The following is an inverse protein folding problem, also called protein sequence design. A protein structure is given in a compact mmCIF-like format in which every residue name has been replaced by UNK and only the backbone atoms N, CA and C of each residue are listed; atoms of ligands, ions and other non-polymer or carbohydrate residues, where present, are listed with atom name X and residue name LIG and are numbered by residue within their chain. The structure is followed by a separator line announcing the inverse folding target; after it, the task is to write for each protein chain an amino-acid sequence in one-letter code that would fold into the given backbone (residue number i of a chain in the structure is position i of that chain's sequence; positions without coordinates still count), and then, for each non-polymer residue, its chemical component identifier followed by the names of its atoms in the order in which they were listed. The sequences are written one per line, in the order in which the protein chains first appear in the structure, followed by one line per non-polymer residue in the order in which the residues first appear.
data_IF_448670657178
#
_entry.id   IF_448670657178
#
_cell.length_a   1.000
_cell.length_b   1.000
_cell.length_c   1.000
_cell.angle_alpha   90.00
_cell.angle_beta   90.00
_cell.angle_gamma   90.00
#
_symmetry.space_group_name_H-M   'P 1'
#
loop_
_entity.id
_entity.type
_entity.pdbx_description
1 polymer ?
2 polymer ?
3 non-polymer ?
4 non-polymer ?
5 non-polymer ?
6 non-polymer ?
7 non-polymer ?
8 water ?
#
# COMPACT_ATOMS: atom_id res chain seq x y z
N UNK A 14 -45.26 23.20 0.00
CA UNK A 14 -45.05 24.30 0.93
C UNK A 14 -43.56 24.39 1.26
N UNK A 15 -43.23 25.22 2.26
CA UNK A 15 -41.83 25.54 2.55
C UNK A 15 -41.10 24.38 3.21
N UNK A 16 -41.50 24.02 4.43
CA UNK A 16 -40.67 23.20 5.30
C UNK A 16 -40.75 21.71 5.01
N UNK A 17 -41.58 21.29 4.05
CA UNK A 17 -41.64 19.88 3.69
C UNK A 17 -40.31 19.41 3.10
N UNK A 18 -39.80 20.16 2.12
CA UNK A 18 -38.48 19.86 1.58
C UNK A 18 -37.44 19.88 2.69
N UNK A 19 -37.59 20.82 3.64
CA UNK A 19 -36.61 20.96 4.71
C UNK A 19 -36.56 19.75 5.61
N UNK A 20 -37.73 19.21 5.96
CA UNK A 20 -37.75 17.99 6.74
C UNK A 20 -37.14 16.84 5.94
N UNK A 21 -37.46 16.74 4.65
CA UNK A 21 -36.92 15.64 3.87
C UNK A 21 -35.40 15.69 3.83
N UNK A 22 -34.84 16.89 3.61
CA UNK A 22 -33.39 17.02 3.53
C UNK A 22 -32.73 16.85 4.89
N UNK A 23 -33.39 17.26 5.99
CA UNK A 23 -32.82 17.02 7.30
C UNK A 23 -32.77 15.54 7.62
N UNK A 24 -33.82 14.80 7.25
CA UNK A 24 -33.80 13.35 7.41
C UNK A 24 -32.67 12.74 6.60
N UNK A 25 -32.48 13.22 5.36
CA UNK A 25 -31.38 12.73 4.54
C UNK A 25 -30.03 12.99 5.18
N UNK A 26 -29.82 14.19 5.73
CA UNK A 26 -28.55 14.52 6.34
C UNK A 26 -28.31 13.72 7.62
N UNK A 27 -29.36 13.49 8.41
CA UNK A 27 -29.22 12.60 9.56
C UNK A 27 -28.80 11.20 9.14
N UNK A 28 -29.41 10.70 8.05
CA UNK A 28 -28.98 9.44 7.49
C UNK A 28 -27.51 9.50 7.08
N UNK A 29 -27.10 10.61 6.46
CA UNK A 29 -25.71 10.78 6.03
C UNK A 29 -24.74 10.75 7.21
N UNK A 30 -25.09 11.45 8.30
CA UNK A 30 -24.26 11.41 9.50
C UNK A 30 -24.08 9.97 9.96
N UNK A 31 -25.18 9.20 9.96
CA UNK A 31 -25.11 7.82 10.43
C UNK A 31 -24.29 6.93 9.49
N UNK A 32 -24.40 7.17 8.17
CA UNK A 32 -23.61 6.41 7.21
C UNK A 32 -22.13 6.74 7.31
N UNK A 33 -21.80 8.01 7.51
CA UNK A 33 -20.43 8.41 7.79
C UNK A 33 -19.87 7.63 8.97
N UNK A 34 -20.60 7.66 10.09
CA UNK A 34 -20.16 6.97 11.29
C UNK A 34 -19.94 5.48 11.02
N UNK A 35 -20.93 4.82 10.40
CA UNK A 35 -20.87 3.38 10.20
C UNK A 35 -19.76 2.98 9.24
N UNK A 36 -19.58 3.73 8.15
CA UNK A 36 -18.59 3.36 7.15
C UNK A 36 -17.19 3.50 7.71
N UNK A 37 -16.92 4.62 8.40
CA UNK A 37 -15.62 4.74 9.04
C UNK A 37 -15.41 3.65 10.09
N UNK A 38 -16.49 3.30 10.83
CA UNK A 38 -16.34 2.26 11.85
C UNK A 38 -16.02 0.92 11.21
N UNK A 39 -16.63 0.63 10.07
CA UNK A 39 -16.34 -0.60 9.35
C UNK A 39 -14.88 -0.64 8.91
N UNK A 40 -14.39 0.45 8.31
CA UNK A 40 -12.98 0.50 7.89
C UNK A 40 -12.06 0.35 9.10
N UNK A 41 -12.44 0.95 10.23
CA UNK A 41 -11.67 0.75 11.46
C UNK A 41 -11.69 -0.70 11.91
N UNK A 42 -12.83 -1.37 11.75
CA UNK A 42 -12.96 -2.74 12.23
C UNK A 42 -12.08 -3.69 11.44
N UNK A 43 -12.08 -3.56 10.12
CA UNK A 43 -11.33 -4.47 9.28
C UNK A 43 -9.82 -4.32 9.48
N UNK A 44 -9.35 -3.20 10.04
CA UNK A 44 -7.92 -3.06 10.30
C UNK A 44 -7.51 -3.91 11.50
N UNK A 45 -8.10 -3.65 12.66
CA UNK A 45 -7.76 -4.40 13.87
C UNK A 45 -8.57 -5.68 13.96
N UNK A 54 -0.18 1.55 4.65
CA UNK A 54 0.13 1.94 6.03
C UNK A 54 -1.12 1.99 6.89
N UNK A 55 -1.50 0.85 7.48
CA UNK A 55 -2.80 0.72 8.10
C UNK A 55 -2.96 1.55 9.38
N UNK A 56 -1.86 2.01 9.99
CA UNK A 56 -2.00 2.86 11.18
C UNK A 56 -2.46 4.27 10.79
N UNK A 57 -1.99 4.79 9.65
CA UNK A 57 -2.48 6.06 9.14
C UNK A 57 -3.95 5.95 8.74
N UNK A 58 -4.32 4.84 8.11
CA UNK A 58 -5.73 4.56 7.81
C UNK A 58 -6.55 4.59 9.10
N UNK A 59 -6.07 3.91 10.14
CA UNK A 59 -6.77 3.86 11.41
C UNK A 59 -6.90 5.25 12.03
N UNK A 60 -5.83 6.05 12.01
CA UNK A 60 -5.87 7.40 12.55
C UNK A 60 -6.92 8.25 11.82
N UNK A 61 -6.91 8.21 10.48
CA UNK A 61 -7.88 8.99 9.73
C UNK A 61 -9.30 8.56 10.02
N UNK A 62 -9.55 7.25 10.02
CA UNK A 62 -10.88 6.75 10.30
C UNK A 62 -11.31 7.11 11.72
N UNK A 63 -10.38 7.15 12.67
CA UNK A 63 -10.72 7.57 14.02
C UNK A 63 -11.19 9.02 14.04
N UNK A 64 -10.45 9.89 13.34
CA UNK A 64 -10.85 11.30 13.30
C UNK A 64 -12.21 11.47 12.62
N UNK A 65 -12.48 10.68 11.58
CA UNK A 65 -13.76 10.82 10.89
C UNK A 65 -14.92 10.21 11.68
N UNK A 66 -14.65 9.14 12.44
CA UNK A 66 -15.65 8.63 13.38
C UNK A 66 -16.00 9.70 14.40
N UNK A 67 -14.99 10.37 14.94
CA UNK A 67 -15.23 11.41 15.94
C UNK A 67 -16.00 12.59 15.32
N UNK A 68 -15.67 12.97 14.08
CA UNK A 68 -16.46 13.99 13.39
C UNK A 68 -17.92 13.58 13.34
N UNK A 69 -18.22 12.46 12.68
CA UNK A 69 -19.60 12.05 12.50
C UNK A 69 -20.35 11.88 13.82
N UNK A 70 -19.65 11.48 14.90
CA UNK A 70 -20.32 11.16 16.14
C UNK A 70 -20.51 12.38 17.05
N UNK A 71 -19.50 13.22 17.19
CA UNK A 71 -19.57 14.41 18.03
C UNK A 71 -19.95 15.65 17.24
N UNK A 72 -19.21 15.93 16.17
CA UNK A 72 -19.34 17.18 15.45
C UNK A 72 -20.67 17.24 14.70
N UNK A 73 -20.84 16.33 13.74
CA UNK A 73 -21.96 16.43 12.79
C UNK A 73 -23.35 16.43 13.43
N UNK A 74 -23.68 15.56 14.39
CA UNK A 74 -25.08 15.57 14.90
C UNK A 74 -25.48 16.92 15.48
N UNK A 75 -24.60 17.50 16.31
CA UNK A 75 -24.91 18.75 16.99
C UNK A 75 -25.02 19.90 16.00
N UNK A 76 -24.11 19.97 15.02
CA UNK A 76 -24.24 20.97 13.97
C UNK A 76 -25.53 20.76 13.17
N UNK A 77 -25.89 19.50 12.92
CA UNK A 77 -27.09 19.21 12.15
C UNK A 77 -28.32 19.78 12.83
N UNK A 78 -28.43 19.59 14.14
CA UNK A 78 -29.61 20.10 14.85
C UNK A 78 -29.55 21.63 15.01
N UNK A 79 -28.39 22.14 15.44
CA UNK A 79 -28.29 23.55 15.83
C UNK A 79 -28.15 24.46 14.63
N UNK A 80 -27.05 24.31 13.88
CA UNK A 80 -26.75 25.28 12.83
C UNK A 80 -27.61 25.09 11.59
N UNK A 81 -27.99 23.86 11.27
CA UNK A 81 -28.61 23.55 9.99
C UNK A 81 -30.14 23.50 10.05
N UNK A 82 -30.72 22.94 11.11
CA UNK A 82 -32.17 22.92 11.20
C UNK A 82 -32.72 24.22 11.77
N UNK A 83 -32.18 24.69 12.90
CA UNK A 83 -32.60 25.95 13.45
C UNK A 83 -32.91 25.99 14.93
N UNK A 84 -33.07 24.82 15.55
CA UNK A 84 -33.32 24.76 16.98
C UNK A 84 -32.24 25.51 17.73
N UNK A 85 -32.65 26.34 18.69
CA UNK A 85 -31.72 27.24 19.35
C UNK A 85 -30.96 26.52 20.44
N UNK A 86 -29.75 27.02 20.75
CA UNK A 86 -28.84 26.39 21.70
C UNK A 86 -29.30 26.68 23.11
N UNK A 87 -30.25 25.86 23.58
CA UNK A 87 -30.69 25.90 24.97
C UNK A 87 -29.94 24.88 25.80
N UNK A 88 -28.89 24.29 25.25
CA UNK A 88 -28.04 23.36 25.97
C UNK A 88 -27.06 24.11 26.86
N UNK A 89 -26.43 23.38 27.78
CA UNK A 89 -25.54 24.01 28.75
C UNK A 89 -24.38 24.71 28.10
N UNK A 90 -24.27 26.03 28.30
CA UNK A 90 -23.25 26.80 27.61
C UNK A 90 -21.84 26.35 27.95
N UNK A 91 -21.66 25.64 29.08
CA UNK A 91 -20.36 25.06 29.43
C UNK A 91 -19.95 23.94 28.48
N UNK A 92 -20.89 23.39 27.71
CA UNK A 92 -20.58 22.37 26.72
C UNK A 92 -20.48 22.94 25.31
N UNK A 93 -20.90 24.18 25.09
CA UNK A 93 -20.67 24.86 23.81
C UNK A 93 -19.18 24.90 23.49
N UNK A 94 -18.35 25.16 24.50
CA UNK A 94 -16.91 25.14 24.31
C UNK A 94 -16.41 23.75 23.94
N UNK A 95 -16.96 22.71 24.56
CA UNK A 95 -16.53 21.35 24.23
C UNK A 95 -16.91 20.98 22.80
N UNK A 96 -18.10 21.38 22.35
CA UNK A 96 -18.51 21.10 20.98
C UNK A 96 -17.61 21.82 19.98
N UNK A 97 -17.29 23.08 20.26
CA UNK A 97 -16.38 23.81 19.39
C UNK A 97 -15.02 23.15 19.36
N UNK A 98 -14.51 22.75 20.53
CA UNK A 98 -13.21 22.11 20.59
C UNK A 98 -13.21 20.80 19.81
N UNK A 99 -14.27 20.00 19.93
CA UNK A 99 -14.34 18.75 19.19
C UNK A 99 -14.37 19.02 17.69
N UNK A 100 -15.14 20.02 17.27
CA UNK A 100 -15.23 20.34 15.85
C UNK A 100 -13.85 20.73 15.30
N UNK A 101 -13.20 21.69 15.96
CA UNK A 101 -11.90 22.16 15.50
C UNK A 101 -10.89 21.02 15.51
N UNK A 102 -10.82 20.30 16.63
CA UNK A 102 -9.85 19.24 16.82
C UNK A 102 -10.02 18.15 15.77
N UNK A 103 -11.25 17.68 15.57
CA UNK A 103 -11.45 16.55 14.68
C UNK A 103 -11.31 16.94 13.21
N UNK A 104 -11.78 18.13 12.82
CA UNK A 104 -11.63 18.50 11.42
C UNK A 104 -10.16 18.79 11.10
N UNK A 105 -9.45 19.44 12.01
CA UNK A 105 -8.01 19.61 11.81
C UNK A 105 -7.32 18.27 11.71
N UNK A 106 -7.68 17.32 12.58
CA UNK A 106 -7.06 16.01 12.56
C UNK A 106 -7.33 15.26 11.26
N UNK A 107 -8.55 15.33 10.76
CA UNK A 107 -8.86 14.64 9.50
C UNK A 107 -8.09 15.25 8.34
N UNK A 108 -8.04 16.58 8.27
CA UNK A 108 -7.30 17.23 7.19
C UNK A 108 -5.84 16.77 7.24
N UNK A 109 -5.22 16.86 8.41
CA UNK A 109 -3.81 16.50 8.49
C UNK A 109 -3.55 15.00 8.35
N UNK A 110 -4.53 14.14 8.66
CA UNK A 110 -4.36 12.72 8.36
C UNK A 110 -4.32 12.49 6.85
N UNK A 111 -5.19 13.18 6.10
CA UNK A 111 -5.11 13.08 4.65
C UNK A 111 -3.75 13.54 4.16
N UNK A 112 -3.25 14.65 4.74
CA UNK A 112 -1.96 15.16 4.25
C UNK A 112 -0.80 14.28 4.68
N UNK A 113 -0.90 13.63 5.83
CA UNK A 113 0.12 12.65 6.22
C UNK A 113 0.14 11.47 5.27
N UNK A 114 -1.04 10.97 4.90
CA UNK A 114 -1.10 9.91 3.91
C UNK A 114 -0.50 10.37 2.58
N UNK A 115 -0.75 11.62 2.20
CA UNK A 115 -0.14 12.18 1.00
C UNK A 115 1.38 12.19 1.09
N UNK A 116 1.90 12.63 2.23
CA UNK A 116 3.35 12.63 2.44
C UNK A 116 3.92 11.23 2.36
N UNK A 117 3.20 10.25 2.93
CA UNK A 117 3.67 8.87 2.87
C UNK A 117 3.74 8.37 1.43
N UNK A 118 2.71 8.64 0.62
CA UNK A 118 2.75 8.16 -0.75
C UNK A 118 3.83 8.87 -1.57
N UNK A 119 3.99 10.19 -1.37
CA UNK A 119 5.04 10.92 -2.08
C UNK A 119 6.42 10.38 -1.71
N UNK A 120 6.61 10.01 -0.44
CA UNK A 120 7.88 9.40 -0.04
C UNK A 120 8.02 7.96 -0.50
N UNK A 121 6.91 7.28 -0.80
CA UNK A 121 7.01 5.96 -1.42
C UNK A 121 7.43 6.05 -2.88
N UNK A 122 6.92 7.07 -3.57
CA UNK A 122 7.21 7.22 -5.00
C UNK A 122 8.61 7.79 -5.22
N UNK A 123 8.90 8.95 -4.63
CA UNK A 123 10.16 9.63 -4.93
C UNK A 123 11.33 9.07 -4.13
N UNK A 124 11.13 8.77 -2.85
CA UNK A 124 12.21 8.36 -1.96
C UNK A 124 12.28 6.84 -1.82
N UNK A 125 12.02 6.13 -2.93
CA UNK A 125 11.88 4.68 -2.95
C UNK A 125 13.01 3.94 -2.22
N UNK A 126 14.21 4.52 -2.18
CA UNK A 126 15.40 3.79 -1.71
C UNK A 126 15.44 3.66 -0.19
N UNK A 127 15.53 4.80 0.51
CA UNK A 127 15.79 4.81 1.96
C UNK A 127 14.54 4.59 2.80
N UNK A 128 13.40 4.32 2.17
CA UNK A 128 12.12 4.21 2.87
C UNK A 128 11.79 2.74 3.18
N UNK A 129 12.68 2.10 3.93
CA UNK A 129 12.48 0.72 4.32
C UNK A 129 11.41 0.63 5.41
N UNK A 130 10.96 -0.61 5.68
CA UNK A 130 9.86 -0.83 6.62
C UNK A 130 10.15 -0.19 7.97
N UNK A 131 11.39 -0.26 8.44
CA UNK A 131 11.74 0.39 9.70
C UNK A 131 11.53 1.89 9.62
N UNK A 132 12.11 2.52 8.59
CA UNK A 132 11.99 3.98 8.44
C UNK A 132 10.53 4.39 8.26
N UNK A 133 9.79 3.66 7.41
CA UNK A 133 8.40 4.02 7.14
C UNK A 133 7.55 3.90 8.39
N UNK A 134 7.72 2.82 9.16
CA UNK A 134 6.99 2.68 10.41
C UNK A 134 7.31 3.82 11.37
N UNK A 135 8.60 4.14 11.51
CA UNK A 135 9.00 5.22 12.40
C UNK A 135 8.34 6.54 11.98
N UNK A 136 8.41 6.85 10.69
CA UNK A 136 7.92 8.14 10.22
C UNK A 136 6.40 8.22 10.32
N UNK A 137 5.70 7.12 10.02
CA UNK A 137 4.24 7.16 10.10
C UNK A 137 3.76 7.29 11.53
N UNK A 138 4.44 6.64 12.48
CA UNK A 138 4.07 6.81 13.89
C UNK A 138 4.33 8.26 14.36
N UNK A 139 5.47 8.83 13.96
CA UNK A 139 5.74 10.23 14.31
C UNK A 139 4.67 11.14 13.73
N UNK A 140 4.28 10.88 12.47
CA UNK A 140 3.28 11.73 11.83
C UNK A 140 1.94 11.63 12.52
N UNK A 141 1.52 10.42 12.92
CA UNK A 141 0.25 10.28 13.63
C UNK A 141 0.28 11.06 14.95
N UNK A 142 1.34 10.84 15.74
CA UNK A 142 1.43 11.53 17.03
C UNK A 142 1.43 13.05 16.83
N UNK A 143 2.17 13.54 15.82
CA UNK A 143 2.23 14.96 15.54
C UNK A 143 0.89 15.50 15.06
N UNK A 144 0.17 14.72 14.25
CA UNK A 144 -1.15 15.12 13.77
C UNK A 144 -2.06 15.42 14.95
N UNK A 145 -2.14 14.47 15.89
CA UNK A 145 -3.06 14.68 17.00
C UNK A 145 -2.56 15.78 17.94
N UNK A 146 -1.25 15.91 18.13
CA UNK A 146 -0.74 17.01 18.94
C UNK A 146 -1.12 18.37 18.35
N UNK A 147 -0.92 18.55 17.05
CA UNK A 147 -1.23 19.83 16.44
C UNK A 147 -2.74 20.10 16.45
N UNK A 148 -3.56 19.05 16.30
CA UNK A 148 -5.00 19.23 16.42
C UNK A 148 -5.39 19.71 17.81
N UNK A 149 -4.74 19.17 18.84
CA UNK A 149 -5.00 19.63 20.20
C UNK A 149 -4.60 21.09 20.38
N UNK A 150 -3.37 21.43 20.00
CA UNK A 150 -2.90 22.80 20.22
C UNK A 150 -3.63 23.81 19.34
N UNK A 151 -4.27 23.37 18.25
CA UNK A 151 -5.07 24.30 17.48
C UNK A 151 -6.46 24.42 18.10
N UNK A 152 -7.02 23.30 18.54
CA UNK A 152 -8.35 23.31 19.15
C UNK A 152 -8.33 24.04 20.49
N UNK A 153 -7.54 23.55 21.44
CA UNK A 153 -7.51 24.18 22.76
C UNK A 153 -6.41 25.22 22.85
N UNK A 154 -6.38 26.11 21.86
CA UNK A 154 -5.32 27.09 21.64
C UNK A 154 -5.46 28.32 22.54
N UNK A 155 -6.63 29.01 22.55
CA UNK A 155 -6.71 30.25 23.34
C UNK A 155 -6.81 29.99 24.83
N UNK A 156 -6.48 28.76 25.25
CA UNK A 156 -6.45 28.37 26.65
C UNK A 156 -5.03 28.39 27.22
N UNK A 157 -4.11 27.60 26.65
CA UNK A 157 -2.71 27.69 27.08
C UNK A 157 -2.09 29.01 26.64
N UNK A 158 -2.28 29.38 25.38
CA UNK A 158 -1.80 30.68 24.92
C UNK A 158 -2.65 31.81 25.47
N UNK A 159 -3.84 31.50 25.99
CA UNK A 159 -4.66 32.39 26.80
C UNK A 159 -4.75 33.84 26.37
N UNK A 160 -5.13 34.10 25.11
CA UNK A 160 -5.34 35.45 24.65
C UNK A 160 -6.80 35.73 24.28
N UNK A 161 -7.72 34.88 24.74
CA UNK A 161 -9.13 35.15 24.50
C UNK A 161 -10.02 34.01 24.95
N UNK A 162 -11.22 33.99 24.37
CA UNK A 162 -12.26 33.01 24.65
C UNK A 162 -12.60 32.25 23.37
N UNK A 163 -12.95 30.96 23.51
CA UNK A 163 -13.11 30.09 22.35
C UNK A 163 -14.47 30.16 21.67
N UNK A 164 -15.46 30.81 22.27
CA UNK A 164 -16.76 31.00 21.64
C UNK A 164 -17.01 32.49 21.44
N UNK A 165 -17.97 32.81 20.57
CA UNK A 165 -18.31 34.20 20.28
C UNK A 165 -19.48 34.63 21.18
N UNK A 166 -19.18 35.50 22.15
CA UNK A 166 -20.19 35.95 23.09
C UNK A 166 -21.03 37.07 22.49
N UNK A 167 -22.08 37.44 23.21
CA UNK A 167 -23.06 38.35 22.65
C UNK A 167 -23.96 37.70 21.62
N UNK A 168 -24.05 36.38 21.62
CA UNK A 168 -24.88 35.63 20.68
C UNK A 168 -25.66 34.58 21.44
N UNK A 169 -26.98 34.54 21.23
CA UNK A 169 -27.79 33.42 21.69
C UNK A 169 -27.74 32.33 20.61
N UNK A 170 -26.52 31.87 20.37
CA UNK A 170 -26.14 30.91 19.35
C UNK A 170 -24.70 30.52 19.63
N UNK A 171 -24.36 29.27 19.31
CA UNK A 171 -23.05 28.70 19.63
C UNK A 171 -22.21 28.71 18.35
N UNK A 172 -21.38 29.74 18.23
CA UNK A 172 -20.51 29.96 17.07
C UNK A 172 -19.07 30.09 17.54
N UNK A 173 -18.14 29.69 16.68
CA UNK A 173 -16.72 29.70 17.02
C UNK A 173 -16.25 31.14 17.19
N UNK A 174 -15.22 31.33 18.03
CA UNK A 174 -14.64 32.64 18.23
C UNK A 174 -14.05 33.18 16.94
N UNK A 175 -14.64 34.26 16.42
CA UNK A 175 -14.17 34.88 15.19
C UNK A 175 -13.15 35.99 15.43
N UNK A 176 -12.49 35.98 16.59
CA UNK A 176 -11.43 36.93 16.88
C UNK A 176 -10.27 36.76 15.88
N UNK A 177 -9.69 37.87 15.37
CA UNK A 177 -8.79 37.74 14.21
C UNK A 177 -7.58 36.85 14.42
N UNK A 178 -6.94 36.94 15.58
CA UNK A 178 -5.71 36.19 15.81
C UNK A 178 -5.97 34.69 15.83
N UNK A 179 -6.99 34.26 16.57
CA UNK A 179 -7.33 32.84 16.57
C UNK A 179 -7.79 32.38 15.20
N UNK A 180 -8.48 33.25 14.44
CA UNK A 180 -8.95 32.84 13.12
C UNK A 180 -7.78 32.56 12.19
N UNK A 181 -6.80 33.47 12.14
CA UNK A 181 -5.64 33.21 11.30
C UNK A 181 -4.91 31.97 11.78
N UNK A 182 -4.71 31.87 13.11
CA UNK A 182 -3.98 30.74 13.67
C UNK A 182 -4.63 29.41 13.28
N UNK A 183 -5.94 29.30 13.50
CA UNK A 183 -6.61 28.03 13.25
C UNK A 183 -6.73 27.73 11.75
N UNK A 184 -6.98 28.74 10.90
CA UNK A 184 -7.15 28.40 9.49
C UNK A 184 -5.82 28.10 8.80
N UNK A 185 -4.76 28.82 9.16
CA UNK A 185 -3.45 28.44 8.63
C UNK A 185 -3.03 27.09 9.20
N UNK A 186 -3.38 26.80 10.45
CA UNK A 186 -3.01 25.52 11.03
C UNK A 186 -3.78 24.34 10.46
N UNK A 187 -5.06 24.53 10.14
CA UNK A 187 -5.93 23.44 9.74
C UNK A 187 -6.07 23.28 8.24
N UNK A 188 -6.04 24.36 7.47
CA UNK A 188 -6.32 24.19 6.06
C UNK A 188 -5.18 24.66 5.16
N UNK A 189 -4.63 25.84 5.41
CA UNK A 189 -3.74 26.43 4.43
C UNK A 189 -2.37 25.75 4.43
N UNK A 190 -1.82 25.46 5.60
CA UNK A 190 -0.58 24.69 5.65
C UNK A 190 -0.72 23.30 5.04
N UNK A 191 -1.69 22.48 5.44
CA UNK A 191 -1.84 21.18 4.77
C UNK A 191 -2.16 21.32 3.30
N UNK A 192 -2.87 22.38 2.91
CA UNK A 192 -3.11 22.61 1.49
C UNK A 192 -1.81 22.85 0.75
N UNK A 193 -0.89 23.61 1.35
CA UNK A 193 0.40 23.82 0.71
C UNK A 193 1.19 22.52 0.61
N UNK A 194 1.16 21.69 1.66
CA UNK A 194 1.85 20.40 1.58
C UNK A 194 1.29 19.54 0.44
N UNK A 195 -0.04 19.44 0.35
CA UNK A 195 -0.64 18.59 -0.68
C UNK A 195 -0.38 19.17 -2.06
N UNK A 196 -0.38 20.50 -2.19
CA UNK A 196 -0.06 21.09 -3.49
C UNK A 196 1.42 20.96 -3.82
N UNK A 197 2.27 20.71 -2.84
CA UNK A 197 3.66 20.38 -3.15
C UNK A 197 3.78 18.95 -3.68
N UNK A 198 3.08 17.99 -3.06
CA UNK A 198 3.29 16.58 -3.40
C UNK A 198 2.37 16.07 -4.51
N UNK A 199 1.35 16.85 -4.87
CA UNK A 199 0.33 16.36 -5.79
C UNK A 199 0.90 16.07 -7.17
N UNK A 200 1.90 16.83 -7.62
CA UNK A 200 2.46 16.62 -8.96
C UNK A 200 2.98 15.19 -9.10
N UNK A 201 3.93 14.83 -8.24
CA UNK A 201 4.50 13.48 -8.33
C UNK A 201 3.44 12.41 -8.11
N UNK A 202 2.50 12.67 -7.19
CA UNK A 202 1.48 11.64 -6.92
C UNK A 202 0.63 11.40 -8.18
N UNK A 203 0.20 12.47 -8.84
CA UNK A 203 -0.62 12.33 -10.04
C UNK A 203 0.16 11.64 -11.15
N UNK A 204 1.44 12.01 -11.31
CA UNK A 204 2.29 11.34 -12.30
C UNK A 204 2.35 9.83 -12.05
N UNK A 205 2.62 9.43 -10.80
CA UNK A 205 2.61 8.01 -10.46
C UNK A 205 1.28 7.37 -10.79
N UNK A 206 0.18 8.06 -10.45
CA UNK A 206 -1.15 7.51 -10.72
C UNK A 206 -1.38 7.27 -12.21
N UNK A 207 -0.69 8.01 -13.08
CA UNK A 207 -0.85 7.82 -14.53
C UNK A 207 0.24 6.96 -15.16
N UNK A 208 1.08 6.28 -14.35
CA UNK A 208 2.20 5.40 -14.77
C UNK A 208 3.43 6.17 -15.26
N UNK A 209 3.55 7.46 -14.97
CA UNK A 209 4.68 8.25 -15.46
C UNK A 209 5.80 8.22 -14.42
N UNK A 210 6.65 7.19 -14.50
CA UNK A 210 7.72 6.92 -13.54
C UNK A 210 8.47 8.18 -13.11
N UNK A 256 3.59 -3.51 -11.41
CA UNK A 256 3.59 -2.06 -11.46
C UNK A 256 2.16 -1.55 -11.27
N UNK A 257 1.20 -2.47 -11.33
CA UNK A 257 -0.20 -2.11 -11.23
C UNK A 257 -0.61 -1.73 -9.81
N UNK A 258 0.00 -2.34 -8.79
CA UNK A 258 -0.38 -2.08 -7.40
C UNK A 258 0.01 -0.65 -6.98
N UNK A 259 1.24 -0.23 -7.30
CA UNK A 259 1.67 1.10 -6.89
C UNK A 259 0.89 2.18 -7.64
N UNK A 260 0.52 1.91 -8.90
CA UNK A 260 -0.32 2.84 -9.62
C UNK A 260 -1.69 2.97 -8.96
N UNK A 261 -2.28 1.84 -8.56
CA UNK A 261 -3.56 1.88 -7.85
C UNK A 261 -3.44 2.69 -6.55
N UNK A 262 -2.34 2.51 -5.83
CA UNK A 262 -2.13 3.27 -4.58
C UNK A 262 -2.06 4.77 -4.87
N UNK A 263 -1.30 5.15 -5.89
CA UNK A 263 -1.18 6.56 -6.24
C UNK A 263 -2.53 7.16 -6.61
N UNK A 264 -3.33 6.40 -7.39
CA UNK A 264 -4.63 6.93 -7.82
C UNK A 264 -5.58 7.12 -6.64
N UNK A 265 -5.60 6.16 -5.71
CA UNK A 265 -6.43 6.35 -4.52
C UNK A 265 -6.04 7.61 -3.77
N UNK A 266 -4.73 7.79 -3.53
CA UNK A 266 -4.28 8.94 -2.75
C UNK A 266 -4.60 10.24 -3.47
N UNK A 267 -4.41 10.27 -4.79
CA UNK A 267 -4.71 11.47 -5.56
C UNK A 267 -6.18 11.84 -5.49
N UNK A 268 -7.06 10.82 -5.56
CA UNK A 268 -8.48 11.11 -5.45
C UNK A 268 -8.84 11.60 -4.06
N UNK A 269 -8.23 11.02 -3.02
CA UNK A 269 -8.45 11.52 -1.66
C UNK A 269 -8.04 12.98 -1.53
N UNK A 270 -6.88 13.35 -2.08
CA UNK A 270 -6.44 14.75 -1.99
C UNK A 270 -7.39 15.66 -2.75
N UNK A 271 -7.81 15.25 -3.96
CA UNK A 271 -8.70 16.08 -4.72
C UNK A 271 -10.02 16.33 -4.01
N UNK A 272 -10.60 15.27 -3.43
CA UNK A 272 -11.86 15.45 -2.73
C UNK A 272 -11.66 16.27 -1.47
N UNK A 273 -10.52 16.12 -0.79
CA UNK A 273 -10.28 16.97 0.38
C UNK A 273 -10.25 18.44 -0.01
N UNK A 274 -9.46 18.76 -1.03
CA UNK A 274 -9.34 20.16 -1.43
C UNK A 274 -10.71 20.68 -1.87
N UNK A 275 -11.42 19.89 -2.67
CA UNK A 275 -12.72 20.31 -3.19
C UNK A 275 -13.78 20.38 -2.11
N UNK A 276 -13.63 19.62 -1.03
CA UNK A 276 -14.64 19.61 0.01
C UNK A 276 -14.43 20.70 1.04
N UNK A 277 -13.18 21.05 1.32
CA UNK A 277 -12.92 22.01 2.38
C UNK A 277 -12.58 23.41 1.88
N UNK A 278 -12.30 23.57 0.59
CA UNK A 278 -11.88 24.86 0.07
C UNK A 278 -13.00 25.90 0.04
N UNK A 279 -14.24 25.56 -0.32
CA UNK A 279 -15.29 26.59 -0.27
C UNK A 279 -15.45 27.22 1.11
N UNK A 280 -15.47 26.39 2.16
CA UNK A 280 -15.69 26.89 3.51
C UNK A 280 -14.56 27.80 3.96
N UNK A 281 -13.31 27.34 3.83
CA UNK A 281 -12.19 28.16 4.28
C UNK A 281 -12.00 29.39 3.41
N UNK A 282 -12.22 29.25 2.11
CA UNK A 282 -12.09 30.40 1.20
C UNK A 282 -13.12 31.46 1.54
N UNK A 283 -14.39 31.07 1.71
CA UNK A 283 -15.40 32.06 2.07
C UNK A 283 -15.27 32.52 3.52
N UNK A 284 -14.53 31.77 4.35
CA UNK A 284 -14.19 32.23 5.69
C UNK A 284 -13.06 33.25 5.69
N UNK A 285 -12.32 33.37 4.59
CA UNK A 285 -11.26 34.41 4.51
C UNK A 285 -11.79 35.67 3.84
N UNK A 286 -12.79 35.54 2.95
CA UNK A 286 -13.29 36.71 2.19
C UNK A 286 -14.38 37.42 2.99
N UNK A 287 -14.91 36.77 4.03
CA UNK A 287 -15.92 37.44 4.89
C UNK A 287 -15.30 38.66 5.57
N UNK A 288 -14.10 38.55 6.19
CA UNK A 288 -13.52 39.67 6.91
C UNK A 288 -13.05 40.77 5.95
N UNK A 289 -13.32 40.61 4.65
CA UNK A 289 -12.83 41.60 3.65
C UNK A 289 -14.01 42.15 2.83
N UNK A 290 -15.02 42.72 3.50
CA UNK A 290 -16.18 43.36 2.83
C UNK A 290 -17.34 42.38 2.65
N UNK A 291 -17.08 41.07 2.71
CA UNK A 291 -18.20 40.11 2.64
C UNK A 291 -18.93 40.11 3.98
N UNK A 292 -19.43 41.27 4.39
CA UNK A 292 -20.11 41.39 5.72
C UNK A 292 -21.53 40.84 5.61
N UNK A 293 -21.87 40.15 4.52
CA UNK A 293 -23.27 39.69 4.36
C UNK A 293 -23.37 38.35 3.62
N UNK A 294 -22.30 37.54 3.61
CA UNK A 294 -22.40 36.19 2.98
C UNK A 294 -23.56 35.43 3.64
N UNK A 295 -24.64 35.06 2.93
CA UNK A 295 -25.79 34.43 3.59
C UNK A 295 -25.35 33.18 4.35
N UNK A 296 -25.75 33.10 5.62
CA UNK A 296 -25.31 32.00 6.45
C UNK A 296 -25.87 30.66 5.99
N UNK A 297 -26.83 30.66 5.07
CA UNK A 297 -27.27 29.43 4.43
C UNK A 297 -26.14 28.81 3.61
N UNK A 298 -25.46 29.63 2.81
CA UNK A 298 -24.34 29.11 2.03
C UNK A 298 -23.13 28.83 2.90
N UNK A 299 -22.96 29.57 3.98
CA UNK A 299 -21.92 29.25 4.95
C UNK A 299 -22.11 27.85 5.51
N UNK A 300 -23.35 27.50 5.84
CA UNK A 300 -23.64 26.17 6.37
C UNK A 300 -23.53 25.10 5.27
N UNK A 301 -23.92 25.43 4.04
CA UNK A 301 -23.73 24.50 2.94
C UNK A 301 -22.25 24.17 2.78
N UNK A 302 -21.39 25.19 2.82
CA UNK A 302 -19.95 24.97 2.69
C UNK A 302 -19.41 24.18 3.88
N UNK A 303 -19.88 24.50 5.08
CA UNK A 303 -19.49 23.71 6.25
C UNK A 303 -19.81 22.23 6.04
N UNK A 304 -21.04 21.93 5.64
CA UNK A 304 -21.40 20.52 5.55
C UNK A 304 -20.77 19.85 4.33
N UNK A 305 -20.44 20.61 3.29
CA UNK A 305 -19.63 20.05 2.21
C UNK A 305 -18.25 19.65 2.73
N UNK A 306 -17.68 20.43 3.65
CA UNK A 306 -16.49 19.99 4.35
C UNK A 306 -16.73 18.71 5.15
N UNK A 307 -17.86 18.66 5.85
CA UNK A 307 -18.17 17.48 6.67
C UNK A 307 -18.35 16.22 5.82
N UNK A 308 -18.81 16.37 4.58
CA UNK A 308 -19.01 15.22 3.71
C UNK A 308 -17.70 14.57 3.29
N UNK A 309 -16.57 15.28 3.47
CA UNK A 309 -15.27 14.65 3.28
C UNK A 309 -15.12 13.44 4.19
N UNK A 310 -15.66 13.54 5.41
CA UNK A 310 -15.64 12.43 6.38
C UNK A 310 -16.38 11.20 5.86
N UNK A 311 -17.31 11.38 4.93
CA UNK A 311 -18.04 10.28 4.31
C UNK A 311 -17.42 9.83 2.99
N UNK A 312 -16.81 10.76 2.25
CA UNK A 312 -16.20 10.40 0.98
C UNK A 312 -14.92 9.62 1.15
N UNK A 313 -14.16 9.91 2.21
CA UNK A 313 -12.92 9.16 2.44
C UNK A 313 -13.17 7.67 2.62
N UNK A 314 -14.14 7.21 3.41
CA UNK A 314 -14.43 5.76 3.43
C UNK A 314 -14.82 5.22 2.08
N UNK A 315 -15.76 5.88 1.40
CA UNK A 315 -16.21 5.43 0.09
C UNK A 315 -15.03 5.27 -0.86
N UNK A 316 -14.05 6.18 -0.79
CA UNK A 316 -12.89 6.11 -1.65
C UNK A 316 -11.97 4.96 -1.23
N UNK A 317 -11.73 4.81 0.08
CA UNK A 317 -10.85 3.73 0.53
C UNK A 317 -11.44 2.36 0.24
N UNK A 318 -12.71 2.16 0.54
CA UNK A 318 -13.32 0.88 0.25
C UNK A 318 -13.49 0.64 -1.24
N UNK A 319 -13.15 1.59 -2.11
CA UNK A 319 -13.24 1.39 -3.54
C UNK A 319 -11.93 0.89 -4.15
N UNK A 320 -10.89 0.65 -3.34
CA UNK A 320 -9.60 0.23 -3.87
C UNK A 320 -9.05 -1.02 -3.14
N UNK B 2 10.99 3.53 -15.17
CA UNK B 2 10.55 2.36 -14.40
C UNK B 2 11.02 2.42 -12.96
N UNK B 3 10.46 1.55 -12.12
CA UNK B 3 10.85 1.41 -10.72
C UNK B 3 11.04 -0.06 -10.36
N UNK B 4 11.41 -0.88 -11.36
CA UNK B 4 11.69 -2.31 -11.21
C UNK B 4 10.51 -3.10 -10.66
N UNK B 5 9.29 -2.59 -10.82
CA UNK B 5 8.12 -3.40 -10.56
C UNK B 5 7.95 -4.46 -11.63
N UNK B 6 7.03 -5.38 -11.37
CA UNK B 6 6.75 -6.48 -12.27
C UNK B 6 5.39 -6.22 -12.91
N UNK B 7 5.29 -6.48 -14.20
CA UNK B 7 4.05 -6.29 -14.93
C UNK B 7 3.13 -7.49 -14.68
N UNK B 8 2.08 -7.27 -13.90
CA UNK B 8 1.10 -8.32 -13.62
C UNK B 8 0.30 -8.73 -14.86
N UNK B 9 0.31 -7.91 -15.91
CA UNK B 9 -0.44 -8.17 -17.13
C UNK B 9 0.34 -8.96 -18.16
N UNK B 10 1.64 -9.16 -17.94
CA UNK B 10 2.44 -10.07 -18.73
C UNK B 10 2.69 -11.38 -17.98
N UNK B 11 3.30 -11.30 -16.80
CA UNK B 11 3.64 -12.48 -16.01
C UNK B 11 2.38 -13.00 -15.31
N UNK B 12 1.48 -13.58 -16.11
CA UNK B 12 0.26 -14.16 -15.58
C UNK B 12 0.01 -15.53 -16.23
N UNK B 13 -0.57 -16.43 -15.42
CA UNK B 13 -0.82 -17.80 -15.85
C UNK B 13 -1.87 -17.87 -16.95
N UNK B 14 -2.81 -16.92 -16.97
CA UNK B 14 -3.92 -16.96 -17.92
C UNK B 14 -3.44 -17.06 -19.36
N UNK B 15 -2.26 -16.52 -19.66
CA UNK B 15 -1.70 -16.64 -21.00
C UNK B 15 -1.35 -18.08 -21.36
N UNK B 16 -1.34 -18.98 -20.37
CA UNK B 16 -0.88 -20.34 -20.54
C UNK B 16 -2.04 -21.33 -20.66
N UNK B 17 -1.79 -22.43 -21.37
CA UNK B 17 -2.84 -23.33 -21.82
C UNK B 17 -2.72 -24.68 -21.13
N UNK B 18 -3.84 -25.12 -20.54
CA UNK B 18 -3.90 -26.44 -19.95
C UNK B 18 -3.59 -26.45 -18.47
N UNK B 19 -3.29 -27.65 -17.98
CA UNK B 19 -2.95 -27.86 -16.58
C UNK B 19 -1.43 -27.81 -16.38
N UNK B 20 -1.05 -27.50 -15.15
CA UNK B 20 0.37 -27.32 -14.84
C UNK B 20 1.14 -28.62 -15.01
N UNK B 21 0.57 -29.74 -14.58
CA UNK B 21 1.24 -31.03 -14.76
C UNK B 21 1.39 -31.35 -16.25
N UNK B 22 0.36 -31.04 -17.05
CA UNK B 22 0.47 -31.26 -18.49
C UNK B 22 1.60 -30.43 -19.09
N UNK B 23 1.72 -29.16 -18.68
CA UNK B 23 2.78 -28.32 -19.21
C UNK B 23 4.16 -28.84 -18.79
N UNK B 24 4.29 -29.30 -17.54
CA UNK B 24 5.56 -29.86 -17.11
C UNK B 24 5.92 -31.13 -17.89
N UNK B 25 4.95 -32.00 -18.12
CA UNK B 25 5.21 -33.20 -18.91
C UNK B 25 5.62 -32.85 -20.34
N UNK B 26 4.91 -31.89 -20.97
CA UNK B 26 5.23 -31.51 -22.34
C UNK B 26 6.62 -30.90 -22.43
N UNK B 27 6.99 -30.07 -21.45
CA UNK B 27 8.32 -29.46 -21.44
C UNK B 27 9.41 -30.50 -21.23
N UNK B 28 9.21 -31.43 -20.30
CA UNK B 28 10.22 -32.46 -20.06
C UNK B 28 10.41 -33.34 -21.29
N UNK B 29 9.32 -33.61 -22.02
CA UNK B 29 9.39 -34.54 -23.14
C UNK B 29 10.41 -34.07 -24.17
N UNK B 30 10.44 -32.77 -24.46
CA UNK B 30 11.32 -32.22 -25.49
C UNK B 30 12.79 -32.21 -25.09
N UNK B 31 13.10 -32.58 -23.84
CA UNK B 31 14.48 -32.77 -23.40
C UNK B 31 14.81 -34.24 -23.13
N UNK B 32 14.06 -35.16 -23.74
CA UNK B 32 14.34 -36.56 -23.54
C UNK B 32 14.08 -37.06 -22.15
N UNK B 33 13.42 -36.27 -21.31
CA UNK B 33 13.14 -36.61 -19.93
C UNK B 33 11.64 -36.80 -19.72
N UNK B 34 11.31 -37.38 -18.58
CA UNK B 34 9.93 -37.63 -18.21
C UNK B 34 9.68 -37.11 -16.79
N UNK B 35 8.45 -37.32 -16.31
CA UNK B 35 7.95 -36.72 -15.08
C UNK B 35 8.92 -36.87 -13.91
N UNK B 36 9.42 -35.73 -13.42
CA UNK B 36 10.21 -35.64 -12.22
C UNK B 36 9.95 -34.31 -11.55
N UNK B 37 10.58 -34.10 -10.39
CA UNK B 37 10.48 -32.83 -9.68
C UNK B 37 11.54 -31.88 -10.23
N UNK B 38 11.08 -30.77 -10.79
CA UNK B 38 11.88 -29.93 -11.68
C UNK B 38 12.41 -28.70 -10.95
N UNK B 39 13.71 -28.43 -11.12
CA UNK B 39 14.37 -27.26 -10.58
C UNK B 39 14.96 -26.46 -11.72
N UNK B 40 15.05 -25.13 -11.52
CA UNK B 40 15.46 -24.23 -12.59
C UNK B 40 16.36 -23.13 -12.06
N UNK B 41 17.44 -22.88 -12.79
CA UNK B 41 18.26 -21.69 -12.58
C UNK B 41 18.23 -20.87 -13.85
N UNK B 42 18.16 -19.56 -13.72
CA UNK B 42 18.17 -18.67 -14.88
C UNK B 42 18.97 -17.43 -14.51
N UNK B 43 20.13 -17.25 -15.13
CA UNK B 43 20.96 -16.10 -14.86
C UNK B 43 22.30 -16.23 -15.55
N UNK B 44 23.12 -15.21 -15.34
CA UNK B 44 24.49 -15.23 -15.86
C UNK B 44 25.34 -16.23 -15.08
N UNK B 45 26.32 -16.79 -15.77
CA UNK B 45 27.33 -17.62 -15.13
C UNK B 45 28.47 -16.71 -14.68
N UNK B 46 28.74 -16.70 -13.38
CA UNK B 46 29.83 -15.90 -12.88
C UNK B 46 30.20 -16.37 -11.49
N UNK B 47 31.42 -16.06 -11.11
CA UNK B 47 31.88 -16.25 -9.75
C UNK B 47 31.52 -15.04 -8.92
N UNK B 48 30.86 -15.27 -7.80
CA UNK B 48 30.70 -14.26 -6.77
C UNK B 48 29.44 -13.42 -6.82
N UNK B 49 28.67 -13.46 -7.91
CA UNK B 49 27.45 -12.64 -7.95
C UNK B 49 26.16 -13.46 -8.05
N UNK B 50 25.96 -14.24 -9.10
CA UNK B 50 24.66 -14.88 -9.27
C UNK B 50 24.62 -16.32 -8.76
N UNK B 51 25.77 -16.91 -8.46
CA UNK B 51 25.81 -18.17 -7.71
C UNK B 51 25.59 -19.45 -8.48
N UNK B 52 25.95 -19.48 -9.78
CA UNK B 52 25.86 -20.75 -10.51
C UNK B 52 26.89 -21.74 -9.97
N UNK B 53 28.01 -21.27 -9.43
CA UNK B 53 29.02 -22.16 -8.86
C UNK B 53 28.46 -22.94 -7.66
N UNK B 54 27.77 -22.25 -6.76
CA UNK B 54 27.14 -22.90 -5.61
C UNK B 54 26.15 -23.96 -6.09
N UNK B 55 25.34 -23.63 -7.10
CA UNK B 55 24.34 -24.57 -7.58
C UNK B 55 24.98 -25.80 -8.21
N UNK B 56 26.06 -25.60 -8.98
CA UNK B 56 26.76 -26.74 -9.55
C UNK B 56 27.31 -27.64 -8.45
N UNK B 57 27.89 -27.06 -7.41
CA UNK B 57 28.42 -27.88 -6.32
C UNK B 57 27.30 -28.61 -5.60
N UNK B 58 26.15 -27.96 -5.39
CA UNK B 58 25.02 -28.62 -4.77
C UNK B 58 24.56 -29.81 -5.61
N UNK B 59 24.54 -29.64 -6.94
CA UNK B 59 24.14 -30.72 -7.83
C UNK B 59 25.12 -31.90 -7.72
N UNK B 60 26.42 -31.60 -7.71
CA UNK B 60 27.43 -32.64 -7.54
C UNK B 60 27.23 -33.40 -6.24
N UNK B 61 26.93 -32.67 -5.15
CA UNK B 61 26.61 -33.32 -3.88
C UNK B 61 25.40 -34.24 -4.04
N UNK B 62 24.33 -33.71 -4.64
CA UNK B 62 23.09 -34.47 -4.72
C UNK B 62 23.18 -35.68 -5.64
N UNK B 63 24.19 -35.70 -6.52
CA UNK B 63 24.29 -36.75 -7.53
C UNK B 63 24.50 -38.14 -6.94
N UNK B 64 24.88 -38.24 -5.67
CA UNK B 64 25.27 -39.51 -5.06
C UNK B 64 24.13 -40.20 -4.33
N UNK B 65 22.96 -39.58 -4.25
CA UNK B 65 21.87 -40.04 -3.40
C UNK B 65 20.71 -40.59 -4.22
N UNK B 66 19.91 -41.45 -3.58
CA UNK B 66 18.80 -42.08 -4.29
C UNK B 66 17.83 -41.03 -4.81
N UNK B 67 17.55 -40.02 -4.00
CA UNK B 67 16.59 -38.98 -4.37
C UNK B 67 16.99 -38.26 -5.65
N UNK B 68 18.27 -38.30 -6.01
CA UNK B 68 18.70 -37.67 -7.25
C UNK B 68 17.96 -38.24 -8.46
N UNK B 69 17.60 -39.53 -8.42
CA UNK B 69 16.86 -40.12 -9.53
C UNK B 69 15.53 -39.42 -9.78
N UNK B 70 14.95 -38.84 -8.72
CA UNK B 70 13.64 -38.20 -8.83
C UNK B 70 13.73 -36.72 -9.21
N UNK B 71 14.93 -36.15 -9.22
CA UNK B 71 15.08 -34.74 -9.55
C UNK B 71 15.26 -34.54 -11.05
N UNK B 72 15.03 -33.30 -11.48
CA UNK B 72 15.37 -32.82 -12.81
C UNK B 72 15.92 -31.40 -12.67
N UNK B 73 16.93 -31.05 -13.46
CA UNK B 73 17.58 -29.73 -13.34
C UNK B 73 17.67 -29.06 -14.71
N UNK B 74 17.27 -27.80 -14.77
CA UNK B 74 17.38 -26.99 -15.99
C UNK B 74 18.17 -25.74 -15.65
N UNK B 75 19.40 -25.64 -16.18
CA UNK B 75 20.25 -24.48 -15.97
C UNK B 75 20.21 -23.63 -17.24
N UNK B 76 19.96 -22.33 -17.10
CA UNK B 76 19.76 -21.43 -18.22
C UNK B 76 20.66 -20.22 -18.05
N UNK B 77 21.62 -20.05 -18.94
CA UNK B 77 22.45 -18.87 -18.93
C UNK B 77 23.74 -19.09 -19.67
N UNK B 78 24.61 -18.10 -19.59
CA UNK B 78 25.92 -18.13 -20.23
C UNK B 78 26.85 -17.18 -19.48
N UNK B 79 28.14 -17.32 -19.73
CA UNK B 79 29.10 -16.47 -19.05
C UNK B 79 30.51 -17.01 -18.96
N UNK B 80 31.05 -17.05 -17.74
CA UNK B 80 32.38 -17.54 -17.46
C UNK B 80 32.61 -18.90 -18.12
N UNK B 81 33.59 -19.04 -19.01
CA UNK B 81 33.69 -20.28 -19.82
C UNK B 81 33.85 -21.54 -19.00
N UNK B 82 34.61 -21.49 -17.89
CA UNK B 82 34.80 -22.67 -17.04
C UNK B 82 33.48 -23.12 -16.42
N UNK B 83 32.65 -22.18 -15.98
CA UNK B 83 31.34 -22.56 -15.46
C UNK B 83 30.49 -23.19 -16.54
N UNK B 84 30.57 -22.68 -17.77
CA UNK B 84 29.83 -23.27 -18.88
C UNK B 84 30.30 -24.69 -19.16
N UNK B 85 31.61 -24.92 -19.13
CA UNK B 85 32.12 -26.26 -19.35
C UNK B 85 31.74 -27.21 -18.23
N UNK B 86 31.83 -26.75 -16.98
CA UNK B 86 31.40 -27.56 -15.85
C UNK B 86 29.93 -27.94 -15.97
N UNK B 87 29.09 -26.97 -16.36
CA UNK B 87 27.69 -27.23 -16.59
C UNK B 87 27.47 -28.23 -17.72
N UNK B 88 28.22 -28.09 -18.82
CA UNK B 88 28.10 -29.05 -19.91
C UNK B 88 28.52 -30.44 -19.45
N UNK B 89 29.57 -30.50 -18.63
CA UNK B 89 30.04 -31.77 -18.09
C UNK B 89 28.94 -32.47 -17.31
N UNK B 90 28.28 -31.75 -16.41
CA UNK B 90 27.17 -32.35 -15.66
C UNK B 90 26.02 -32.73 -16.59
N UNK B 91 25.77 -31.94 -17.64
CA UNK B 91 24.71 -32.30 -18.58
C UNK B 91 25.02 -33.61 -19.27
N UNK B 92 26.28 -33.85 -19.59
CA UNK B 92 26.69 -35.10 -20.25
C UNK B 92 26.73 -36.28 -19.29
N UNK B 93 27.07 -36.06 -18.03
CA UNK B 93 27.10 -37.18 -17.08
C UNK B 93 25.69 -37.70 -16.75
N UNK B 94 24.67 -36.85 -16.78
CA UNK B 94 23.31 -37.26 -16.39
C UNK B 94 22.26 -36.78 -17.39
N UNK B 95 21.24 -37.62 -17.59
CA UNK B 95 20.10 -37.34 -18.43
C UNK B 95 18.97 -36.59 -17.76
N UNK B 96 19.08 -36.28 -16.47
CA UNK B 96 18.11 -35.45 -15.78
C UNK B 96 18.58 -34.00 -15.65
N UNK B 97 19.65 -33.62 -16.35
CA UNK B 97 20.21 -32.28 -16.33
C UNK B 97 20.26 -31.75 -17.76
N UNK B 98 19.60 -30.61 -17.99
CA UNK B 98 19.65 -29.90 -19.26
C UNK B 98 20.26 -28.52 -19.05
N UNK B 99 21.07 -28.09 -20.01
CA UNK B 99 21.72 -26.79 -19.97
C UNK B 99 21.38 -26.04 -21.25
N UNK B 100 20.94 -24.79 -21.11
CA UNK B 100 20.61 -23.91 -22.24
C UNK B 100 21.49 -22.68 -22.13
N UNK B 101 22.25 -22.39 -23.19
CA UNK B 101 23.16 -21.25 -23.19
C UNK B 101 22.76 -20.15 -24.16
N UNK B 102 21.55 -20.17 -24.68
CA UNK B 102 21.08 -19.10 -25.55
C UNK B 102 20.05 -18.25 -24.80
N UNK B 103 19.91 -17.01 -25.22
CA UNK B 103 18.95 -16.12 -24.59
C UNK B 103 17.54 -16.49 -25.04
N UNK B 104 16.63 -16.62 -24.09
CA UNK B 104 15.27 -17.07 -24.33
C UNK B 104 14.28 -15.91 -24.28
N UNK B 105 13.20 -16.03 -25.04
CA UNK B 105 12.20 -14.96 -25.08
C UNK B 105 11.43 -14.89 -23.77
N UNK B 106 10.85 -13.72 -23.51
CA UNK B 106 10.05 -13.54 -22.30
C UNK B 106 8.86 -14.48 -22.28
N UNK B 107 8.19 -14.67 -23.42
CA UNK B 107 7.04 -15.57 -23.47
C UNK B 107 7.46 -16.99 -23.13
N UNK B 108 8.57 -17.45 -23.70
CA UNK B 108 9.07 -18.79 -23.39
C UNK B 108 9.42 -18.91 -21.91
N UNK B 109 10.16 -17.94 -21.37
CA UNK B 109 10.54 -18.00 -19.97
C UNK B 109 9.30 -18.00 -19.07
N UNK B 110 8.25 -17.27 -19.49
CA UNK B 110 6.98 -17.30 -18.77
C UNK B 110 6.39 -18.71 -18.79
N UNK B 111 6.39 -19.35 -19.96
CA UNK B 111 5.93 -20.75 -20.05
C UNK B 111 6.77 -21.65 -19.15
N UNK B 112 8.08 -21.39 -19.05
CA UNK B 112 8.94 -22.15 -18.15
C UNK B 112 8.53 -21.95 -16.70
N UNK B 113 8.43 -20.69 -16.26
CA UNK B 113 8.05 -20.37 -14.88
C UNK B 113 6.71 -21.02 -14.54
N UNK B 114 5.81 -21.12 -15.52
CA UNK B 114 4.46 -21.63 -15.39
C UNK B 114 4.32 -23.13 -15.47
N UNK B 115 5.43 -23.86 -15.55
CA UNK B 115 5.39 -25.32 -15.40
C UNK B 115 6.49 -25.88 -14.52
N UNK B 116 7.54 -25.11 -14.20
CA UNK B 116 8.78 -25.67 -13.67
C UNK B 116 8.72 -25.98 -12.17
N UNK B 117 7.83 -25.33 -11.43
CA UNK B 117 7.48 -25.64 -10.04
C UNK B 117 8.57 -25.39 -8.99
N UNK B 118 9.78 -25.03 -9.39
CA UNK B 118 10.83 -24.72 -8.41
C UNK B 118 11.92 -23.93 -9.11
N UNK B 119 12.21 -22.72 -8.63
CA UNK B 119 13.29 -21.90 -9.14
C UNK B 119 14.32 -21.73 -8.04
N UNK B 120 15.58 -22.00 -8.36
CA UNK B 120 16.69 -21.80 -7.43
C UNK B 120 17.34 -20.47 -7.77
N UNK B 121 17.52 -19.63 -6.75
CA UNK B 121 18.14 -18.32 -6.95
C UNK B 121 19.29 -18.20 -5.95
N UNK B 122 20.40 -18.93 -6.18
CA UNK B 122 21.52 -18.98 -5.22
C UNK B 122 22.44 -17.77 -5.29
N UNK B 123 21.84 -16.57 -5.27
CA UNK B 123 22.62 -15.35 -5.50
C UNK B 123 23.50 -15.01 -4.30
N UNK B 124 24.67 -14.42 -4.58
CA UNK B 124 25.49 -13.87 -3.51
C UNK B 124 24.91 -12.57 -2.98
N UNK B 125 24.47 -11.69 -3.89
CA UNK B 125 23.78 -10.47 -3.52
C UNK B 125 22.80 -10.13 -4.63
N UNK B 126 21.57 -9.81 -4.27
CA UNK B 126 20.53 -9.43 -5.23
C UNK B 126 19.91 -8.13 -4.76
N UNK B 127 19.92 -7.10 -5.58
CA UNK B 127 19.23 -5.86 -5.23
C UNK B 127 17.70 -5.97 -5.21
N UNK B 128 17.09 -6.47 -6.29
CA UNK B 128 15.64 -6.33 -6.47
C UNK B 128 14.86 -7.63 -6.47
N UNK B 129 15.46 -8.76 -6.83
CA UNK B 129 14.72 -10.01 -6.90
C UNK B 129 13.69 -10.08 -8.00
N UNK B 130 13.98 -9.50 -9.16
CA UNK B 130 13.04 -9.53 -10.28
C UNK B 130 12.73 -10.96 -10.69
N UNK B 131 13.75 -11.82 -10.78
CA UNK B 131 13.54 -13.21 -11.20
C UNK B 131 12.63 -13.93 -10.21
N UNK B 132 12.80 -13.66 -8.91
CA UNK B 132 11.96 -14.29 -7.90
C UNK B 132 10.50 -13.88 -8.04
N UNK B 133 10.24 -12.60 -8.32
CA UNK B 133 8.87 -12.14 -8.55
C UNK B 133 8.27 -12.72 -9.83
N UNK B 134 9.05 -12.73 -10.92
CA UNK B 134 8.55 -13.29 -12.17
C UNK B 134 8.18 -14.74 -11.99
N UNK B 135 9.04 -15.50 -11.31
CA UNK B 135 8.74 -16.90 -11.03
C UNK B 135 7.50 -17.04 -10.15
N UNK B 136 7.43 -16.26 -9.05
CA UNK B 136 6.32 -16.39 -8.11
C UNK B 136 4.99 -16.05 -8.75
N UNK B 137 4.97 -15.08 -9.68
CA UNK B 137 3.73 -14.70 -10.33
C UNK B 137 3.14 -15.80 -11.19
N UNK B 138 3.91 -16.85 -11.48
CA UNK B 138 3.45 -17.97 -12.28
C UNK B 138 3.47 -19.29 -11.54
N UNK B 139 3.64 -19.26 -10.21
CA UNK B 139 3.50 -20.45 -9.40
C UNK B 139 4.78 -21.19 -9.09
N UNK B 140 5.91 -20.81 -9.68
CA UNK B 140 7.17 -21.43 -9.31
C UNK B 140 7.52 -21.08 -7.87
N UNK B 141 7.90 -22.08 -7.08
CA UNK B 141 8.26 -21.85 -5.68
C UNK B 141 9.76 -21.54 -5.59
N UNK B 142 10.15 -20.47 -4.91
CA UNK B 142 11.56 -20.05 -4.91
C UNK B 142 12.40 -20.66 -3.79
N UNK B 143 13.63 -21.00 -4.17
CA UNK B 143 14.66 -21.48 -3.25
C UNK B 143 15.85 -20.55 -3.43
N UNK B 144 15.94 -19.50 -2.60
CA UNK B 144 16.97 -18.49 -2.78
C UNK B 144 17.82 -18.31 -1.53
N UNK B 145 19.02 -17.77 -1.75
CA UNK B 145 19.86 -17.39 -0.63
C UNK B 145 19.33 -16.12 0.02
N UNK B 146 19.50 -16.07 1.36
CA UNK B 146 18.87 -15.05 2.22
C UNK B 146 19.67 -13.75 2.20
N UNK B 147 19.65 -13.10 1.02
CA UNK B 147 20.38 -11.86 0.82
C UNK B 147 19.47 -10.85 0.15
N UNK B 148 19.83 -9.57 0.30
CA UNK B 148 19.23 -8.49 -0.45
C UNK B 148 17.73 -8.44 -0.34
N UNK B 149 17.08 -8.10 -1.46
CA UNK B 149 15.63 -8.03 -1.51
C UNK B 149 14.93 -9.36 -1.58
N UNK B 150 15.70 -10.45 -1.78
CA UNK B 150 15.11 -11.77 -1.76
C UNK B 150 14.50 -12.09 -0.39
N UNK B 151 15.16 -11.66 0.69
CA UNK B 151 14.59 -11.89 2.02
C UNK B 151 13.42 -10.94 2.30
N UNK B 152 13.43 -9.75 1.72
CA UNK B 152 12.24 -8.90 1.79
C UNK B 152 11.05 -9.61 1.16
N UNK B 153 11.25 -10.17 -0.03
CA UNK B 153 10.12 -10.69 -0.80
C UNK B 153 9.59 -11.99 -0.21
N UNK B 154 10.49 -12.91 0.14
CA UNK B 154 10.10 -14.24 0.57
C UNK B 154 9.94 -14.24 2.09
N UNK B 155 8.85 -14.81 2.56
CA UNK B 155 8.49 -14.84 3.97
C UNK B 155 8.45 -16.30 4.45
N UNK B 156 7.90 -16.48 5.65
CA UNK B 156 7.78 -17.80 6.25
C UNK B 156 7.11 -18.79 5.30
N UNK B 157 6.01 -18.40 4.67
CA UNK B 157 5.14 -19.30 3.94
C UNK B 157 5.19 -19.05 2.42
N UNK B 158 6.33 -18.57 1.91
CA UNK B 158 6.45 -18.24 0.48
C UNK B 158 7.58 -18.96 -0.24
N UNK B 159 8.61 -19.42 0.45
CA UNK B 159 9.68 -20.14 -0.21
C UNK B 159 10.69 -20.72 0.75
N UNK B 160 11.94 -20.91 0.29
CA UNK B 160 13.03 -21.40 1.13
C UNK B 160 14.21 -20.44 1.01
N UNK B 161 14.83 -20.13 2.15
CA UNK B 161 16.00 -19.27 2.22
C UNK B 161 17.19 -20.04 2.75
N UNK B 162 18.37 -19.79 2.18
CA UNK B 162 19.61 -20.42 2.62
C UNK B 162 20.71 -19.36 2.71
N UNK B 163 21.79 -19.70 3.41
CA UNK B 163 22.94 -18.81 3.51
C UNK B 163 23.70 -18.79 2.19
N UNK B 164 24.00 -17.57 1.71
CA UNK B 164 24.66 -17.39 0.42
C UNK B 164 26.05 -18.01 0.41
N UNK B 165 26.42 -18.57 -0.75
CA UNK B 165 27.74 -19.11 -0.96
C UNK B 165 27.97 -20.50 -0.43
N UNK B 166 27.05 -21.04 0.38
CA UNK B 166 27.28 -22.33 1.01
C UNK B 166 26.62 -23.44 0.20
N UNK B 167 27.38 -24.31 -0.48
CA UNK B 167 26.75 -25.31 -1.35
C UNK B 167 25.96 -26.36 -0.60
N UNK B 168 26.49 -26.84 0.53
CA UNK B 168 25.80 -27.88 1.28
C UNK B 168 24.42 -27.45 1.74
N UNK B 169 24.29 -26.20 2.18
CA UNK B 169 22.98 -25.71 2.60
C UNK B 169 22.01 -25.67 1.43
N UNK B 170 22.49 -25.27 0.25
CA UNK B 170 21.65 -25.28 -0.94
C UNK B 170 21.20 -26.69 -1.31
N UNK B 171 22.12 -27.66 -1.28
CA UNK B 171 21.76 -29.05 -1.57
C UNK B 171 20.78 -29.59 -0.55
N UNK B 172 20.97 -29.24 0.72
CA UNK B 172 20.01 -29.61 1.77
C UNK B 172 18.65 -28.97 1.53
N UNK B 173 18.65 -27.71 1.07
CA UNK B 173 17.39 -27.05 0.74
C UNK B 173 16.68 -27.77 -0.40
N UNK B 174 17.42 -28.16 -1.43
CA UNK B 174 16.81 -28.91 -2.54
C UNK B 174 16.26 -30.23 -2.04
N UNK B 175 16.96 -30.87 -1.10
CA UNK B 175 16.44 -32.09 -0.49
C UNK B 175 15.16 -31.83 0.30
N UNK B 176 15.11 -30.73 1.06
CA UNK B 176 13.90 -30.41 1.84
C UNK B 176 12.74 -30.12 0.91
N UNK B 177 13.00 -29.42 -0.19
CA UNK B 177 11.96 -29.09 -1.16
C UNK B 177 11.46 -30.32 -1.90
N UNK B 178 12.38 -31.25 -2.20
CA UNK B 178 11.96 -32.55 -2.72
C UNK B 178 11.09 -33.28 -1.71
N UNK B 179 11.50 -33.26 -0.44
CA UNK B 179 10.65 -33.77 0.63
C UNK B 179 9.33 -33.03 0.68
N UNK B 180 9.35 -31.75 0.35
CA UNK B 180 8.15 -30.90 0.37
C UNK B 180 7.15 -31.27 -0.72
N UNK B 181 7.50 -32.16 -1.64
CA UNK B 181 6.64 -32.48 -2.77
C UNK B 181 5.44 -33.31 -2.32
N UNK B 182 4.36 -32.62 -1.95
CA UNK B 182 3.03 -33.17 -1.70
C UNK B 182 2.02 -32.27 -2.42
N UNK B 183 0.74 -32.63 -2.33
CA UNK B 183 -0.29 -31.77 -2.90
C UNK B 183 -0.28 -30.38 -2.28
N UNK B 184 0.28 -30.26 -1.06
CA UNK B 184 0.41 -28.98 -0.40
C UNK B 184 1.08 -27.94 -1.29
N UNK B 185 1.86 -28.39 -2.28
CA UNK B 185 2.47 -27.48 -3.24
C UNK B 185 1.48 -26.44 -3.73
N UNK B 186 0.23 -26.85 -3.98
CA UNK B 186 -0.76 -25.91 -4.48
C UNK B 186 -0.95 -24.73 -3.54
N UNK B 187 -1.16 -24.99 -2.24
CA UNK B 187 -1.19 -23.90 -1.27
C UNK B 187 0.08 -23.08 -1.38
N UNK B 188 1.24 -23.75 -1.38
CA UNK B 188 2.51 -23.05 -1.42
C UNK B 188 2.64 -22.23 -2.69
N UNK B 189 1.99 -22.65 -3.78
CA UNK B 189 2.04 -21.83 -4.99
C UNK B 189 1.26 -20.54 -4.80
N UNK B 190 0.03 -20.63 -4.27
CA UNK B 190 -0.86 -19.47 -4.31
C UNK B 190 -0.37 -18.37 -3.38
N UNK B 191 0.16 -18.73 -2.21
CA UNK B 191 0.88 -17.78 -1.38
C UNK B 191 1.83 -16.95 -2.24
N UNK B 192 2.73 -17.61 -2.96
CA UNK B 192 3.64 -16.91 -3.84
C UNK B 192 2.90 -15.95 -4.76
N UNK B 193 1.85 -16.44 -5.43
CA UNK B 193 1.18 -15.61 -6.41
C UNK B 193 0.55 -14.37 -5.76
N UNK B 194 0.10 -14.48 -4.50
CA UNK B 194 -0.42 -13.28 -3.85
C UNK B 194 0.72 -12.32 -3.52
N UNK B 195 1.82 -12.86 -2.96
CA UNK B 195 2.91 -12.00 -2.50
C UNK B 195 3.53 -11.28 -3.69
N UNK B 196 3.69 -11.98 -4.81
CA UNK B 196 4.20 -11.34 -6.02
C UNK B 196 3.28 -10.20 -6.46
N UNK B 197 1.96 -10.41 -6.42
CA UNK B 197 1.06 -9.32 -6.79
C UNK B 197 1.21 -8.14 -5.83
N UNK B 198 1.57 -8.41 -4.56
CA UNK B 198 1.82 -7.38 -3.57
C UNK B 198 3.05 -6.54 -3.91
N UNK B 199 3.89 -6.99 -4.85
CA UNK B 199 5.03 -6.22 -5.34
C UNK B 199 4.82 -5.75 -6.78
N UNK B 200 3.56 -5.63 -7.22
CA UNK B 200 3.29 -5.10 -8.54
C UNK B 200 3.81 -3.66 -8.58
#
# INVERSE_FOLDING_TARGET
HSLGKDDLRPSSPLLSVFGVLILTLLGFLVAATFAWNLLVLATILRVRTFHRVPHNLVASMAVSNVLVAALVMPLSLVHELSGRRWQLGRRLCQLWIACDVLCCTASIWNVTAIALDRYWSITRHMEYTLRTRKCVSNVMIALTWALSAVISLAPLLFGWGETYSEGSEECQVSREPSYAVFSTVGAFYLPLCVVLFVYWKIYKAAKFRVGSRKTNSVSPISEAVEVKDSAKQPQMVFTVRHATVTFQPEGDTWREQKEQRAALMVGILIGVFVLCWAPFFLTELISPLCSCDIPAIWKSIFLWLGYSNSFFNPLIYTAFNKNYNSAFKNFFSRQH
GSHNGIDCSFWNESYLTGSRDERKKSLLSKFGMDEGVTFMFIGRFDRGQKGVDVLLKAIEILSSKKEFQEMRFIIIGKGDPELEGWARSLEEKHGNVKVITEMLSREFVRELYGSVDFVIIPSYFEPFGLVALEAMCLGAIPIASAVGGLRDIITNETGILVKAGDPGELANAILKALELSRSDLSKFRENCKKRAMSFS
#
